data_IF_724944745214
#
_entry.id   IF_724944745214
#
_cell.length_a   1.000
_cell.length_b   1.000
_cell.length_c   1.000
_cell.angle_alpha   90.00
_cell.angle_beta   90.00
_cell.angle_gamma   90.00
#
_symmetry.space_group_name_H-M   'P 1'
#
loop_
_entity.id
_entity.type
_entity.pdbx_description
1 polymer ?
#
# COMPACT_ATOMS: atom_id res chain seq x y z
N UNK A 1 -17.08 -21.00 16.23
CA UNK A 1 -17.28 -19.27 16.52
C UNK A 1 -16.85 -18.96 15.09
N UNK A 2 -17.59 -18.23 14.33
CA UNK A 2 -17.54 -17.69 13.18
C UNK A 2 -16.26 -17.21 12.38
N UNK A 3 -15.59 -18.29 11.92
CA UNK A 3 -14.62 -17.48 10.77
C UNK A 3 -15.36 -16.55 9.89
N UNK A 4 -15.10 -15.33 9.72
CA UNK A 4 -15.51 -14.84 8.88
C UNK A 4 -14.51 -14.53 7.36
N UNK A 5 -14.97 -15.35 6.85
CA UNK A 5 -14.03 -15.44 5.33
C UNK A 5 -13.83 -14.51 4.93
N UNK A 6 -12.75 -14.30 5.09
CA UNK A 6 -12.70 -12.55 4.37
C UNK A 6 -11.71 -13.71 2.76
N UNK A 7 -12.23 -14.53 2.10
CA UNK A 7 -11.88 -15.05 0.67
C UNK A 7 -13.10 -14.99 0.01
N UNK A 8 -12.11 -14.17 -0.84
CA UNK A 8 -13.18 -13.64 -1.88
C UNK A 8 -14.23 -12.70 -2.23
N UNK A 9 -13.59 -11.57 -1.79
CA UNK A 9 -14.32 -10.09 -2.34
C UNK A 9 -13.68 -9.85 -3.48
N UNK A 10 -13.84 -9.58 -4.92
CA UNK A 10 -12.73 -9.33 -6.01
C UNK A 10 -12.77 -7.93 -5.93
N UNK A 11 -11.57 -7.29 -6.79
CA UNK A 11 -10.69 -6.30 -6.43
C UNK A 11 -11.99 -5.03 -6.41
N UNK A 12 -12.29 -5.03 -7.40
CA UNK A 12 -13.48 -4.44 -7.45
C UNK A 12 -14.39 -3.73 -6.55
N UNK A 13 -14.94 -5.03 -5.23
CA UNK A 13 -15.57 -4.56 -4.67
C UNK A 13 -15.28 -4.28 -3.40
N UNK A 14 -13.37 -4.37 -3.24
CA UNK A 14 -12.79 -3.94 -2.28
C UNK A 14 -12.55 -2.29 -2.54
N UNK A 15 -12.00 -2.17 -3.98
CA UNK A 15 -12.24 -0.36 -3.91
C UNK A 15 -13.76 0.33 -3.66
N UNK A 16 -14.46 -0.50 -4.02
CA UNK A 16 -15.93 -0.10 -2.85
C UNK A 16 -15.64 0.39 -1.42
N UNK A 17 -15.13 -0.68 -0.90
CA UNK A 17 -15.20 -0.52 0.90
C UNK A 17 -14.69 0.68 0.82
N UNK A 18 -13.06 0.88 0.03
CA UNK A 18 -11.94 1.88 0.54
C UNK A 18 -12.91 3.56 0.33
N UNK A 19 -13.69 3.16 -1.22
CA UNK A 19 -14.48 4.80 -1.56
C UNK A 19 -14.86 4.74 -0.16
N UNK A 20 -16.10 4.24 0.30
CA UNK A 20 -17.08 4.20 1.02
C UNK A 20 -16.10 4.59 2.66
N UNK A 21 -15.23 4.05 2.61
CA UNK A 21 -14.23 4.80 4.18
C UNK A 21 -13.99 5.66 4.16
N UNK A 22 -13.32 6.20 2.64
CA UNK A 22 -13.04 7.70 2.53
C UNK A 22 -14.13 8.60 2.88
N UNK A 23 -15.55 8.57 1.85
CA UNK A 23 -16.50 9.34 2.09
C UNK A 23 -16.95 9.31 3.48
N UNK A 24 -17.16 8.21 4.63
CA UNK A 24 -17.14 7.84 5.32
C UNK A 24 -16.43 8.70 6.37
N UNK A 25 -15.30 8.91 6.40
CA UNK A 25 -14.17 9.71 7.05
C UNK A 25 -14.09 11.32 6.28
N UNK A 26 -14.20 11.40 5.35
CA UNK A 26 -14.52 13.13 4.97
C UNK A 26 -16.14 13.54 5.38
N UNK A 27 -16.97 13.39 4.97
CA UNK A 27 -18.35 13.40 4.92
C UNK A 27 -19.34 12.97 6.06
N UNK A 28 -19.01 12.01 7.06
CA UNK A 28 -19.82 11.46 7.75
C UNK A 28 -20.87 10.69 7.05
N UNK A 29 -21.05 10.24 6.26
CA UNK A 29 -21.39 9.27 5.55
C UNK A 29 -20.78 9.13 3.86
N UNK A 30 -21.51 8.08 2.87
CA UNK A 30 -21.27 8.29 1.73
C UNK A 30 -22.59 7.62 1.05
N UNK A 31 -22.76 8.28 0.08
CA UNK A 31 -23.99 8.25 -1.11
C UNK A 31 -23.83 7.80 -2.31
N UNK A 32 -24.50 7.40 -2.89
CA UNK A 32 -24.47 6.33 -3.82
C UNK A 32 -24.20 7.21 -5.03
N UNK A 33 -24.62 8.58 -5.00
CA UNK A 33 -23.69 9.67 -6.35
C UNK A 33 -22.46 9.55 -5.98
N UNK A 34 -22.00 9.96 -4.70
CA UNK A 34 -20.33 10.15 -4.12
C UNK A 34 -19.54 9.12 -4.64
N UNK A 35 -20.11 8.34 -4.34
CA UNK A 35 -19.37 6.83 -4.75
C UNK A 35 -19.62 6.70 -6.42
N UNK A 36 -20.11 6.55 -6.98
CA UNK A 36 -20.11 6.53 -8.36
C UNK A 36 -19.23 7.73 -8.66
N UNK A 37 -19.06 8.70 -8.74
CA UNK A 37 -18.13 10.03 -9.06
C UNK A 37 -17.04 9.70 -8.70
N UNK A 38 -16.92 8.80 -7.57
CA UNK A 38 -15.62 8.50 -7.30
C UNK A 38 -14.80 7.45 -8.10
N UNK A 39 -15.47 6.63 -8.31
CA UNK A 39 -15.34 5.05 -9.44
C UNK A 39 -15.06 5.44 -10.12
N UNK A 40 -15.46 6.45 -10.78
CA UNK A 40 -15.60 6.63 -12.52
C UNK A 40 -16.71 5.71 -13.39
N UNK A 41 -17.69 5.33 -12.01
CA UNK A 41 -18.38 4.24 -13.26
C UNK A 41 -20.32 5.02 -13.43
N UNK A 42 -20.77 4.29 -13.99
CA UNK A 42 -22.21 4.49 -14.02
C UNK A 42 -23.25 4.30 -12.75
N UNK A 43 -24.25 5.16 -12.32
CA UNK A 43 -25.15 4.54 -10.82
C UNK A 43 -25.36 3.21 -10.68
N UNK A 44 -26.03 2.53 -12.29
CA UNK A 44 -26.16 1.49 -12.68
C UNK A 44 -25.60 -0.10 -11.83
N UNK A 45 -24.44 0.78 -12.36
CA UNK A 45 -23.35 -0.05 -11.80
C UNK A 45 -22.96 0.13 -10.35
N UNK A 46 -23.32 0.81 -9.68
CA UNK A 46 -22.79 1.48 -7.98
C UNK A 46 -24.27 0.06 -7.51
N UNK A 47 -25.21 0.09 -8.14
CA UNK A 47 -26.27 -0.40 -7.11
C UNK A 47 -26.18 -1.91 -7.11
N UNK A 48 -25.73 -2.69 -8.42
CA UNK A 48 -25.32 -4.33 -7.91
C UNK A 48 -24.07 -4.31 -6.98
N UNK A 49 -23.07 -3.14 -7.08
CA UNK A 49 -21.83 -3.58 -6.75
C UNK A 49 -22.40 -3.36 -4.56
N UNK A 50 -23.32 -2.47 -4.58
CA UNK A 50 -23.64 -1.74 -3.16
C UNK A 50 -24.53 -3.46 -2.66
N UNK A 51 -25.40 -3.92 -3.37
CA UNK A 51 -26.01 -5.13 -3.10
C UNK A 51 -25.00 -6.20 -2.72
N UNK A 52 -24.26 -6.53 -4.00
CA UNK A 52 -23.33 -7.48 -3.63
C UNK A 52 -22.66 -7.15 -2.35
N UNK A 53 -22.33 -6.37 -1.71
CA UNK A 53 -21.75 -6.03 -0.22
C UNK A 53 -22.54 -5.93 0.70
N UNK A 54 -24.12 -5.49 0.42
CA UNK A 54 -24.87 -6.00 1.22
C UNK A 54 -24.93 -6.92 1.56
N UNK A 55 -25.45 -7.92 0.94
CA UNK A 55 -25.65 -9.39 0.80
C UNK A 55 -24.46 -10.09 1.27
N UNK A 56 -23.07 -9.75 1.42
CA UNK A 56 -22.00 -10.31 2.44
C UNK A 56 -21.77 -9.20 3.75
N UNK A 57 -22.91 -8.65 3.97
CA UNK A 57 -22.62 -8.25 5.34
C UNK A 57 -21.35 -6.81 5.55
N UNK A 58 -20.98 -6.49 4.14
CA UNK A 58 -19.95 -5.48 4.73
C UNK A 58 -20.56 -4.27 4.53
N UNK A 59 -21.40 -3.49 4.05
CA UNK A 59 -22.10 -2.58 4.24
C UNK A 59 -23.88 -2.59 4.94
N UNK A 60 -24.13 -1.83 5.32
CA UNK A 60 -25.45 -0.91 5.76
C UNK A 60 -26.25 -0.43 4.64
N UNK A 61 -26.81 -1.21 3.76
CA UNK A 61 -27.35 -0.77 2.47
C UNK A 61 -28.95 -0.49 2.61
N UNK A 62 -29.83 0.83 1.94
CA UNK A 62 -30.74 0.93 1.85
C UNK A 62 -31.03 1.69 0.91
N UNK A 63 -32.25 1.46 -0.16
CA UNK A 63 -32.46 2.56 -1.12
C UNK A 63 -32.51 3.97 -0.65
N UNK A 64 -31.81 4.59 -0.63
CA UNK A 64 -32.60 6.15 -1.01
C UNK A 64 -31.73 7.04 0.23
N UNK A 65 -30.88 6.05 1.42
CA UNK A 65 -30.51 6.07 2.75
C UNK A 65 -29.05 6.47 2.42
N UNK A 66 -28.17 6.76 3.03
CA UNK A 66 -27.02 6.68 3.43
C UNK A 66 -26.10 5.49 3.90
N UNK A 67 -24.86 5.11 3.02
CA UNK A 67 -24.53 3.90 2.59
C UNK A 67 -23.27 4.08 3.69
N UNK A 68 -22.89 2.89 4.92
CA UNK A 68 -22.06 2.75 6.06
C UNK A 68 -21.36 1.57 5.76
N UNK A 69 -20.10 1.23 6.13
CA UNK A 69 -19.58 0.43 6.60
C UNK A 69 -20.22 -0.56 7.92
N UNK A 70 -20.50 -2.02 7.67
CA UNK A 70 -19.98 -2.63 9.21
C UNK A 70 -18.60 -2.77 9.55
N UNK A 71 -18.85 -3.61 10.34
CA UNK A 71 -17.05 -3.54 11.45
C UNK A 71 -16.47 -5.11 10.61
N UNK A 72 -17.12 -5.76 9.94
CA UNK A 72 -16.47 -6.60 9.19
C UNK A 72 -15.98 -5.57 7.86
N UNK A 73 -16.75 -5.03 6.16
CA UNK A 73 -16.36 -3.81 5.79
C UNK A 73 -15.93 -3.09 6.26
N UNK A 74 -15.55 -2.54 7.26
CA UNK A 74 -14.43 -1.87 8.03
C UNK A 74 -13.04 -2.25 8.02
N UNK A 75 -13.13 -3.95 8.88
CA UNK A 75 -11.65 -4.42 8.50
C UNK A 75 -11.08 -4.54 7.46
N UNK A 76 -12.04 -4.94 6.05
CA UNK A 76 -11.65 -5.37 4.59
C UNK A 76 -10.82 -4.41 4.51
N UNK A 77 -11.57 -2.93 4.37
CA UNK A 77 -11.32 -1.29 3.64
C UNK A 77 -10.02 -1.10 4.39
N UNK A 78 -10.07 -1.34 5.64
CA UNK A 78 -8.54 -1.00 6.23
C UNK A 78 -7.38 -1.56 6.19
N UNK A 79 -7.84 -2.43 5.64
CA UNK A 79 -6.85 -3.67 5.24
C UNK A 79 -5.97 -3.62 3.62
N UNK A 80 -7.14 -3.25 2.90
CA UNK A 80 -6.78 -2.69 1.46
C UNK A 80 -5.58 -1.64 1.32
N UNK A 81 -6.20 -0.48 2.40
CA UNK A 81 -5.68 0.87 2.78
C UNK A 81 -4.45 0.99 3.13
N UNK A 82 -4.12 -0.16 4.02
CA UNK A 82 -2.78 -0.36 4.96
C UNK A 82 -1.55 -0.95 3.73
N UNK A 83 -2.51 -1.83 2.90
CA UNK A 83 -1.51 -2.47 1.72
C UNK A 83 -0.98 -1.47 0.53
N UNK A 84 -1.84 -0.50 0.22
CA UNK A 84 -1.85 0.69 -0.70
C UNK A 84 -0.89 1.31 0.00
N UNK A 85 -1.00 2.19 1.19
CA UNK A 85 0.26 2.77 1.74
C UNK A 85 0.93 2.42 1.64
N UNK A 86 1.52 1.56 2.45
CA UNK A 86 2.96 0.24 2.55
C UNK A 86 3.71 0.34 1.22
N UNK A 87 2.79 0.11 0.11
CA UNK A 87 3.41 -0.51 -1.50
C UNK A 87 4.09 1.20 -1.90
N UNK A 88 2.89 2.06 -1.73
CA UNK A 88 3.15 3.22 -2.39
C UNK A 88 4.21 4.20 -1.52
N UNK A 89 4.47 4.03 -0.20
CA UNK A 89 6.06 4.14 0.32
C UNK A 89 7.25 3.35 0.26
N UNK A 90 7.06 2.23 0.19
CA UNK A 90 8.07 1.17 -0.19
C UNK A 90 8.22 1.95 -2.01
N UNK A 91 7.01 2.30 -2.76
CA UNK A 91 7.93 2.56 -4.10
C UNK A 91 8.43 4.14 -3.98
N UNK A 92 7.87 5.00 -3.47
CA UNK A 92 8.28 6.22 -3.09
C UNK A 92 10.24 6.06 -2.33
N UNK A 93 10.13 5.57 -1.49
CA UNK A 93 11.32 5.21 -0.62
C UNK A 93 12.57 4.67 -1.00
N UNK A 94 11.66 3.67 -0.98
CA UNK A 94 13.29 2.01 -1.26
C UNK A 94 13.56 2.62 -2.74
N UNK A 95 12.35 2.64 -4.09
CA UNK A 95 12.47 2.11 -5.35
C UNK A 95 12.50 3.65 -5.98
N UNK A 96 12.60 5.00 -5.62
CA UNK A 96 12.69 6.09 -5.66
C UNK A 96 11.74 6.22 -6.92
N UNK A 97 10.77 6.33 -7.18
CA UNK A 97 9.71 6.43 -7.77
C UNK A 97 8.72 7.43 -7.72
N UNK A 98 8.56 8.30 -8.50
CA UNK A 98 7.66 9.52 -8.21
C UNK A 98 6.39 9.30 -8.13
N UNK A 99 5.66 10.51 -7.12
CA UNK A 99 4.42 10.01 -6.85
C UNK A 99 3.18 9.58 -6.91
N UNK A 100 2.94 10.06 -8.36
CA UNK A 100 2.10 9.01 -9.36
C UNK A 100 2.06 8.32 -9.66
N UNK A 101 3.15 7.81 -9.82
CA UNK A 101 3.99 6.34 -10.11
C UNK A 101 3.83 5.27 -9.43
N UNK A 102 4.55 5.76 -7.79
CA UNK A 102 3.97 4.98 -6.62
C UNK A 102 2.69 4.91 -6.31
N UNK A 103 1.52 6.27 -6.46
CA UNK A 103 0.24 5.37 -6.35
C UNK A 103 -0.37 4.78 -7.37
N UNK A 104 -0.09 5.06 -8.85
CA UNK A 104 -0.52 3.45 -9.84
C UNK A 104 -0.42 2.70 -9.41
N UNK A 105 1.16 2.18 -9.45
CA UNK A 105 1.86 0.67 -8.88
C UNK A 105 0.91 -0.03 -7.71
N UNK A 106 0.66 1.08 -6.25
CA UNK A 106 0.30 0.55 -5.40
C UNK A 106 -1.04 0.45 -5.68
N UNK A 107 -2.29 0.83 -6.29
CA UNK A 107 -3.36 0.57 -6.62
C UNK A 107 -3.82 -0.64 -7.39
N UNK A 108 -2.49 -1.11 -8.17
CA UNK A 108 -2.62 -2.15 -8.66
C UNK A 108 -1.95 -3.39 -8.43
N UNK A 109 -1.58 -2.92 -7.26
CA UNK A 109 -0.85 -4.29 -6.54
C UNK A 109 -1.48 -4.62 -5.27
N UNK A 110 -2.33 -3.78 -4.73
CA UNK A 110 -2.53 -4.20 -3.73
C UNK A 110 -3.48 -5.33 -3.33
N UNK A 111 -4.88 -5.63 -4.41
CA UNK A 111 -5.13 -6.70 -4.37
C UNK A 111 -4.60 -7.76 -4.79
N UNK A 112 -3.14 -7.63 -5.55
CA UNK A 112 -3.27 -8.96 -6.38
C UNK A 112 -1.89 -9.82 -5.44
N UNK A 113 -1.42 -8.81 -4.24
CA UNK A 113 -0.49 -9.44 -3.33
C UNK A 113 -0.90 -9.97 -2.06
N UNK A 114 -0.11 -10.95 -1.85
CA UNK A 114 -0.57 -11.56 -0.38
C UNK A 114 -0.33 -10.91 0.90
N UNK A 115 -1.15 -11.08 1.55
CA UNK A 115 -0.69 -10.15 3.47
C UNK A 115 0.86 -10.61 3.45
N UNK A 116 0.96 -11.66 3.67
CA UNK A 116 1.96 -12.56 4.04
C UNK A 116 3.71 -11.49 3.33
N UNK A 117 2.94 -11.53 2.09
CA UNK A 117 4.50 -10.94 0.89
C UNK A 117 4.49 -9.48 1.60
N UNK A 118 3.69 -8.74 1.78
CA UNK A 118 3.55 -7.57 2.18
C UNK A 118 4.30 -7.39 3.32
N UNK A 119 3.68 -8.06 4.41
CA UNK A 119 4.24 -8.16 6.05
C UNK A 119 5.46 -8.60 6.21
N UNK A 120 6.23 -9.61 5.00
CA UNK A 120 7.91 -9.61 4.75
C UNK A 120 8.36 -8.78 4.37
N UNK A 121 7.65 -7.98 3.01
CA UNK A 121 8.63 -6.73 2.52
C UNK A 121 9.04 -5.86 3.68
N UNK A 122 7.88 -5.59 4.27
CA UNK A 122 8.08 -4.28 5.28
C UNK A 122 9.06 -4.82 6.54
N UNK A 123 9.05 -6.36 7.31
CA UNK A 123 9.99 -6.60 7.99
C UNK A 123 11.59 -6.61 7.06
N UNK A 124 11.26 -6.48 5.99
CA UNK A 124 12.71 -6.68 4.72
C UNK A 124 13.59 -5.35 5.04
N UNK A 125 12.67 -4.02 4.65
CA UNK A 125 12.76 -2.73 4.82
C UNK A 125 13.13 -2.47 6.05
N UNK A 126 12.39 -2.77 7.45
CA UNK A 126 12.62 -2.37 8.64
C UNK A 126 14.17 -2.97 8.85
N UNK A 127 14.72 -3.92 8.45
CA UNK A 127 15.54 -4.96 8.45
C UNK A 127 16.89 -4.21 7.77
N UNK A 128 16.73 -3.65 6.92
CA UNK A 128 17.58 -2.79 5.99
C UNK A 128 18.24 -1.92 6.55
N UNK A 129 17.10 -0.89 6.92
CA UNK A 129 17.38 0.62 8.08
C UNK A 129 17.80 0.36 9.24
N UNK A 130 17.75 -0.51 9.83
CA UNK A 130 18.64 -0.96 11.01
C UNK A 130 19.82 -1.77 11.23
N UNK A 131 20.28 -2.55 9.85
CA UNK A 131 20.59 -2.76 9.54
C UNK A 131 22.54 -2.45 9.98
N UNK A 132 23.48 -2.51 10.81
CA UNK A 132 24.50 -1.36 10.62
C UNK A 132 25.90 -1.81 9.83
N UNK A 133 25.14 -2.77 9.09
CA UNK A 133 26.35 -2.81 7.37
C UNK A 133 25.66 -1.74 6.29
N UNK A 134 24.48 -1.31 6.18
CA UNK A 134 23.56 -0.84 5.31
C UNK A 134 22.75 0.05 5.69
N UNK A 135 22.02 0.10 6.46
CA UNK A 135 21.39 1.31 7.19
C UNK A 135 21.01 2.18 6.37
N UNK A 136 20.39 3.44 6.66
CA UNK A 136 20.49 4.72 5.80
C UNK A 136 21.21 4.81 4.13
N UNK A 137 22.58 4.90 4.73
CA UNK A 137 23.57 4.97 3.69
C UNK A 137 23.27 3.97 2.49
N UNK A 138 22.64 3.38 2.12
CA UNK A 138 22.10 1.95 1.40
C UNK A 138 21.36 2.99 0.19
N UNK A 139 19.88 3.43 1.40
CA UNK A 139 18.99 3.75 0.50
C UNK A 139 19.56 5.41 0.00
N UNK A 140 20.07 5.78 0.60
CA UNK A 140 20.67 6.85 0.03
C UNK A 140 21.66 6.95 -0.99
N UNK A 141 22.88 6.52 -1.55
CA UNK A 141 23.74 5.67 -2.32
C UNK A 141 22.43 4.69 -3.64
N UNK A 142 21.32 4.47 -3.45
CA UNK A 142 20.45 4.12 -4.12
C UNK A 142 19.69 5.28 -4.76
N UNK A 143 18.77 5.87 -3.95
CA UNK A 143 18.66 7.41 -4.45
C UNK A 143 19.34 8.23 -5.25
N UNK A 144 20.96 8.15 -4.73
CA UNK A 144 22.04 8.83 -5.70
C UNK A 144 22.29 7.96 -7.05
N UNK A 145 22.16 7.20 -7.20
CA UNK A 145 22.46 6.17 -8.50
C UNK A 145 21.09 6.77 -9.28
N UNK A 146 19.59 6.63 -9.20
CA UNK A 146 18.41 7.09 -9.75
C UNK A 146 18.53 8.14 -10.18
N UNK A 147 19.03 9.27 -9.29
CA UNK A 147 19.42 10.77 -9.95
C UNK A 147 20.43 10.99 -10.68
N UNK A 148 21.52 10.39 -10.70
CA UNK A 148 22.72 10.54 -11.48
C UNK A 148 22.75 9.40 -12.09
N UNK A 149 22.58 8.54 -12.36
CA UNK A 149 22.92 7.55 -13.34
C UNK A 149 24.14 6.94 -13.25
N UNK A 150 24.83 5.69 -13.37
CA UNK A 150 26.02 5.75 -13.14
C UNK A 150 26.89 6.39 -13.37
N UNK A 151 28.12 7.12 -12.74
CA UNK A 151 29.72 7.27 -13.00
C UNK A 151 30.12 6.18 -12.08
N UNK A 152 30.41 5.04 -11.98
CA UNK A 152 31.53 4.10 -11.67
C UNK A 152 32.02 3.21 -12.50
N UNK A 153 33.14 4.38 -13.07
CA UNK A 153 34.45 4.39 -13.85
C UNK A 153 35.54 3.49 -12.86
N UNK A 154 35.49 4.14 -11.65
CA UNK A 154 36.34 3.88 -10.59
C UNK A 154 35.54 3.29 -9.25
N UNK A 155 35.26 2.21 -9.16
CA UNK A 155 35.09 1.87 -7.87
C UNK A 155 36.39 1.82 -6.72
N UNK A 156 37.26 1.87 -7.18
CA UNK A 156 38.41 1.91 -5.95
C UNK A 156 38.45 3.17 -5.22
N UNK A 157 37.69 4.14 -5.49
CA UNK A 157 37.49 5.49 -4.98
C UNK A 157 36.47 5.09 -3.64
N UNK A 158 35.58 4.76 -4.56
CA UNK A 158 34.35 4.32 -3.26
C UNK A 158 34.43 3.54 -2.16
N UNK A 159 35.33 2.60 -2.67
CA UNK A 159 35.48 1.41 -1.68
C UNK A 159 36.54 1.53 -0.97
N UNK A 160 37.59 2.96 -1.32
CA UNK A 160 38.69 3.82 -0.28
C UNK A 160 38.28 4.19 0.71
N UNK A 161 36.66 5.14 0.53
CA UNK A 161 36.04 5.40 1.29
C UNK A 161 35.42 5.07 1.98
N UNK A 162 34.58 3.81 1.73
CA UNK A 162 33.52 2.63 2.67
C UNK A 162 34.77 2.54 4.06
N UNK A 163 36.02 1.84 3.39
CA UNK A 163 37.08 1.24 4.22
C UNK A 163 37.44 2.27 5.12
N UNK A 164 37.70 3.74 5.13
CA UNK A 164 37.92 4.72 5.77
C UNK A 164 37.16 4.66 6.58
N UNK A 165 35.62 5.07 6.39
CA UNK A 165 34.46 5.52 7.44
C UNK A 165 34.23 4.15 8.35
N UNK A 166 34.51 2.99 8.15
CA UNK A 166 34.48 2.30 9.14
C UNK A 166 35.78 1.57 9.53
N UNK A 167 36.14 2.25 10.44
CA UNK A 167 37.34 1.12 10.62
C UNK A 167 36.93 0.18 11.69
N UNK A 168 37.28 -1.17 11.46
CA UNK A 168 37.06 -2.07 12.33
C UNK A 168 35.70 -2.76 12.78
N UNK A 169 34.79 -3.78 12.06
CA UNK A 169 34.33 -5.15 12.84
C UNK A 169 35.42 -5.87 12.79
N UNK A 170 36.20 -6.50 13.59
CA UNK A 170 37.12 -7.32 13.52
C UNK A 170 36.50 -8.34 13.94
N UNK A 171 36.04 -9.39 13.10
CA UNK A 171 35.80 -10.88 13.18
C UNK A 171 36.33 -11.84 14.18
N UNK A 172 36.45 -11.96 15.43
CA UNK A 172 36.92 -12.90 15.91
C UNK A 172 37.18 -14.03 15.62
N UNK A 173 37.99 -15.15 15.19
CA UNK A 173 38.31 -16.49 14.72
C UNK A 173 37.15 -17.76 15.55
#
# INVERSE_FOLDING_TARGET
MSEVCSENLSSSLEDYLEIIFHLEKANRVARAKDIADQMNVQRASVTGALKALAGRGMINYSPYNFITLTSAGRKVAQEVIRRHDILKDFFMTALQLQPDQAEANACRIEHAIDPAAIDRLVQFLEFIKNCPRAGDDWLAAFSHYCQQGIRNDHCDECLQSCVATNPTKEHPE
#
